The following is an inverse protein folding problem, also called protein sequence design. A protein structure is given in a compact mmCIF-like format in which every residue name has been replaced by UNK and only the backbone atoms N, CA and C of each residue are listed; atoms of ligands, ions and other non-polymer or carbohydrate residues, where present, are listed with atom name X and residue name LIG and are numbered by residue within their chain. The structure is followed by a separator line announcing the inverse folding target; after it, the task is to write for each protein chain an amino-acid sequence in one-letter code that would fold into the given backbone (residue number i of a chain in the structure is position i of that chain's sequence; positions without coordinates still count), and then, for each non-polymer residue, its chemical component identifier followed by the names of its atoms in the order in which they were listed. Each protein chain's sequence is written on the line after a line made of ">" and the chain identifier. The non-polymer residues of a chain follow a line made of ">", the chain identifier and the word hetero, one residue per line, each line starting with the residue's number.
data_IF_398449304738
#
_entry.id   IF_398449304738
#
_cell.length_a   1.000
_cell.length_b   1.000
_cell.length_c   1.000
_cell.angle_alpha   90.00
_cell.angle_beta   90.00
_cell.angle_gamma   90.00
#
_symmetry.space_group_name_H-M   'P 1'
#
loop_
_entity.id
_entity.type
_entity.pdbx_description
1 polymer ?
#
# COMPACT_ATOMS: atom_id res chain seq x y z
N UNK A 1 7.69 -8.41 1.97
CA UNK A 1 7.14 -8.88 0.06
C UNK A 1 8.59 -9.76 -0.05
N UNK A 2 8.28 -11.03 -0.61
CA UNK A 2 9.59 -11.76 -0.82
C UNK A 2 9.29 -12.13 -1.97
N UNK A 3 10.68 -12.00 -2.72
CA UNK A 3 10.91 -12.65 -4.46
C UNK A 3 11.17 -13.72 -3.93
N UNK A 4 10.75 -15.55 -4.49
CA UNK A 4 11.47 -16.16 -4.41
C UNK A 4 11.42 -16.70 -5.96
N UNK A 5 12.41 -17.19 -6.74
CA UNK A 5 12.45 -18.45 -7.43
C UNK A 5 11.41 -19.83 -7.77
N UNK A 6 10.78 -19.32 -8.87
CA UNK A 6 9.20 -20.25 -8.61
C UNK A 6 10.03 -21.85 -9.16
N UNK A 7 11.08 -21.94 -9.48
CA UNK A 7 11.33 -23.63 -9.51
C UNK A 7 12.30 -24.06 -8.38
N UNK A 8 12.93 -23.05 -7.30
CA UNK A 8 13.69 -23.66 -6.67
C UNK A 8 13.05 -23.18 -5.16
N UNK A 9 12.04 -21.87 -5.33
CA UNK A 9 11.31 -21.52 -4.10
C UNK A 9 12.87 -20.36 -3.41
N UNK A 10 13.77 -20.76 -3.82
CA UNK A 10 15.07 -20.02 -2.94
C UNK A 10 14.69 -17.99 -3.31
N UNK A 11 15.16 -17.48 -2.03
CA UNK A 11 15.11 -15.88 -1.98
C UNK A 11 15.66 -15.36 -3.32
N UNK A 12 15.21 -14.72 -3.87
CA UNK A 12 15.60 -13.81 -5.44
C UNK A 12 16.86 -12.75 -4.99
N UNK A 13 18.01 -12.95 -5.16
CA UNK A 13 19.35 -12.10 -4.30
C UNK A 13 19.17 -10.45 -4.69
N UNK A 14 18.94 -10.69 -5.88
CA UNK A 14 18.27 -9.18 -6.62
C UNK A 14 17.48 -8.42 -6.73
N UNK A 15 16.91 -8.74 -5.67
CA UNK A 15 15.17 -8.36 -5.44
C UNK A 15 14.94 -7.59 -4.00
N UNK A 16 15.09 -6.20 -4.23
CA UNK A 16 14.64 -5.68 -2.54
C UNK A 16 16.48 -5.65 -1.98
N UNK A 17 16.40 -6.29 -0.64
CA UNK A 17 17.40 -6.43 0.05
C UNK A 17 17.18 -8.27 -0.17
N UNK A 18 18.36 -9.09 -0.91
CA UNK A 18 18.01 -10.11 -0.68
C UNK A 18 17.16 -11.40 -0.75
N UNK A 19 16.38 -10.65 -1.68
CA UNK A 19 14.67 -11.46 -1.98
C UNK A 19 13.63 -10.76 -1.12
N UNK A 20 14.08 -9.69 0.14
CA UNK A 20 12.69 -9.19 0.97
C UNK A 20 12.59 -7.60 0.43
N UNK A 21 11.82 -7.40 0.55
CA UNK A 21 11.13 -6.09 0.47
C UNK A 21 10.31 -5.53 1.88
N UNK A 22 10.73 -4.52 2.63
CA UNK A 22 10.18 -4.10 3.82
C UNK A 22 8.92 -3.22 3.41
N UNK A 23 7.41 -3.75 3.76
CA UNK A 23 6.72 -3.07 3.19
C UNK A 23 5.90 -2.15 4.61
N UNK A 24 6.28 -2.25 5.11
CA UNK A 24 6.40 -1.12 6.73
C UNK A 24 7.44 0.13 6.59
N UNK A 25 8.28 -0.06 5.77
CA UNK A 25 9.03 1.31 5.48
C UNK A 25 8.40 2.88 5.82
N UNK A 26 8.50 3.54 6.34
CA UNK A 26 8.14 5.16 6.19
C UNK A 26 6.35 4.61 6.74
N UNK A 27 6.12 3.75 7.49
CA UNK A 27 4.19 3.60 7.58
C UNK A 27 4.57 4.25 9.14
N UNK A 28 4.34 5.43 9.57
CA UNK A 28 3.87 5.95 10.61
C UNK A 28 3.95 5.11 12.09
N UNK A 29 3.16 3.95 11.64
CA UNK A 29 3.18 3.25 13.15
C UNK A 29 3.46 1.51 12.06
N UNK A 30 4.34 0.71 12.96
CA UNK A 30 5.12 -0.23 12.79
C UNK A 30 4.99 -1.49 13.41
N UNK A 31 3.43 -1.21 14.24
CA UNK A 31 3.18 -2.47 15.34
C UNK A 31 3.03 -3.59 14.82
N UNK A 32 3.50 -4.32 14.86
CA UNK A 32 3.57 -6.49 14.42
C UNK A 32 2.16 -6.44 13.95
N UNK A 33 1.52 -7.08 13.05
CA UNK A 33 0.13 -6.95 12.64
C UNK A 33 -1.17 -5.80 12.64
N UNK A 34 -0.46 -4.45 12.69
CA UNK A 34 -1.27 -3.67 12.39
C UNK A 34 -1.43 -3.21 10.29
N UNK A 35 0.10 -3.29 10.15
CA UNK A 35 -0.24 -3.26 8.60
C UNK A 35 -0.31 -4.57 7.58
N UNK A 36 -0.91 -4.99 7.26
CA UNK A 36 -1.54 -6.78 7.03
C UNK A 36 -1.81 -6.62 4.86
N UNK A 37 -1.24 -6.69 4.41
CA UNK A 37 -1.64 -7.36 3.26
C UNK A 37 -1.97 -8.71 2.83
N UNK A 38 -3.30 -8.37 3.18
CA UNK A 38 -4.39 -9.61 3.04
C UNK A 38 -4.74 -10.33 2.07
N UNK A 39 -4.46 -8.99 0.79
CA UNK A 39 -4.75 -9.98 -0.48
C UNK A 39 -3.06 -9.83 -1.52
N UNK A 40 -3.65 -11.05 -2.62
CA UNK A 40 -2.01 -10.78 -3.67
C UNK A 40 -2.01 -9.21 -3.98
N UNK A 41 -0.77 -9.50 -4.38
CA UNK A 41 -0.42 -8.32 -5.38
C UNK A 41 -1.29 -8.18 -6.77
N UNK A 42 -1.05 -7.13 -7.43
CA UNK A 42 -1.10 -7.09 -8.88
C UNK A 42 0.14 -6.82 -9.51
N UNK A 43 0.45 -7.73 -10.21
CA UNK A 43 1.67 -7.69 -11.15
C UNK A 43 1.41 -7.43 -12.71
N UNK A 44 2.17 -6.29 -12.89
CA UNK A 44 1.88 -5.99 -13.87
C UNK A 44 3.57 -6.35 -15.21
N UNK A 45 3.74 -5.83 -16.00
CA UNK A 45 5.27 -6.61 -17.16
C UNK A 45 6.06 -5.64 -16.44
N UNK A 46 5.57 -4.64 -15.77
CA UNK A 46 6.99 -4.05 -14.97
C UNK A 46 6.62 -3.43 -13.25
N UNK A 47 5.73 -3.46 -12.89
CA UNK A 47 5.64 -3.03 -12.01
C UNK A 47 4.60 -4.28 -10.79
N UNK A 48 4.70 -3.88 -9.65
CA UNK A 48 4.09 -4.69 -8.68
C UNK A 48 3.51 -3.96 -7.85
N UNK A 49 2.33 -3.83 -8.08
CA UNK A 49 1.20 -3.15 -7.06
C UNK A 49 0.49 -3.37 -5.84
N UNK A 50 1.39 -2.92 -4.56
CA UNK A 50 1.21 -3.51 -3.34
C UNK A 50 0.07 -2.46 -2.65
N UNK A 51 -1.07 -3.15 -2.20
CA UNK A 51 -2.35 -2.25 -1.28
C UNK A 51 -2.19 -3.00 -0.10
N UNK A 52 -2.93 -3.17 0.87
CA UNK A 52 -2.94 -3.64 1.95
C UNK A 52 -4.14 -2.98 2.58
N UNK A 53 -4.53 -4.30 3.76
CA UNK A 53 -5.38 -3.78 4.90
C UNK A 53 -4.61 -3.50 6.15
N UNK A 54 -5.22 -2.65 6.95
CA UNK A 54 -5.08 -1.97 8.66
C UNK A 54 -5.42 -2.30 8.97
N UNK A 55 -5.30 -2.14 10.60
CA UNK A 55 -6.30 -2.21 11.58
C UNK A 55 -6.98 -1.00 11.68
N UNK A 56 -8.14 -1.35 11.03
CA UNK A 56 -9.48 -0.61 10.76
C UNK A 56 -10.19 -0.09 12.16
N UNK A 57 -9.98 -0.57 12.79
CA UNK A 57 -11.25 -0.51 14.17
C UNK A 57 -10.54 -0.52 15.40
N UNK A 58 -8.81 -0.72 15.73
CA UNK A 58 -8.49 -0.65 16.62
C UNK A 58 -7.77 0.45 17.86
N UNK A 59 -7.87 1.87 16.47
CA UNK A 59 -7.41 3.24 17.62
C UNK A 59 -7.56 4.31 16.02
N UNK A 60 -7.03 5.44 16.62
CA UNK A 60 -7.45 6.46 15.77
C UNK A 60 -5.83 6.71 15.44
N UNK A 61 -4.93 5.93 15.96
CA UNK A 61 -3.82 5.96 15.31
C UNK A 61 -2.69 4.38 14.59
N UNK A 62 -3.41 4.86 14.01
CA UNK A 62 -3.12 2.80 12.46
C UNK A 62 -1.95 3.69 11.43
N UNK A 63 -1.65 2.43 11.16
CA UNK A 63 -0.72 2.62 10.26
C UNK A 63 -1.12 3.25 8.56
N UNK A 64 -1.00 3.89 7.44
CA UNK A 64 -1.35 4.06 6.02
C UNK A 64 -1.94 3.12 5.21
N UNK A 65 -2.84 3.67 4.66
CA UNK A 65 -3.36 2.41 3.41
C UNK A 65 -2.65 2.86 2.44
N UNK A 66 -1.59 3.45 2.56
CA UNK A 66 -0.52 3.71 1.18
C UNK A 66 -0.43 2.30 -0.31
N UNK A 67 -0.84 2.79 -0.77
CA UNK A 67 -0.41 1.87 -2.27
C UNK A 67 1.01 2.23 -2.82
N UNK A 68 1.32 1.44 -2.92
CA UNK A 68 3.11 1.60 -3.57
C UNK A 68 3.16 0.60 -5.11
N UNK A 69 3.79 1.18 -5.86
CA UNK A 69 4.36 0.27 -6.95
C UNK A 69 6.33 0.13 -6.77
N UNK A 70 6.22 -1.02 -7.44
CA UNK A 70 7.58 -1.49 -7.03
C UNK A 70 8.08 -1.82 -7.99
N UNK A 71 9.28 -1.61 -8.85
CA UNK A 71 9.74 -2.20 -9.65
C UNK A 71 10.04 -3.80 -10.21
N UNK A 72 9.12 -4.66 -10.59
CA UNK A 72 9.15 -6.12 -11.18
C UNK A 72 10.09 -7.05 -10.57
N UNK A 73 11.74 -6.16 -11.14
CA UNK A 73 12.74 -6.98 -10.91
C UNK A 73 13.51 -6.57 -9.81
N UNK A 74 13.47 -5.52 -9.65
CA UNK A 74 14.30 -5.37 -8.10
C UNK A 74 14.13 -4.23 -7.23
N UNK A 75 12.52 -4.57 -7.09
CA UNK A 75 11.88 -4.04 -5.88
C UNK A 75 11.60 -2.49 -5.22
N UNK A 76 12.56 -1.80 -6.58
CA UNK A 76 12.80 -0.65 -6.33
C UNK A 76 11.68 0.37 -5.81
N UNK A 77 11.37 0.80 -4.85
CA UNK A 77 9.99 2.35 -5.03
C UNK A 77 10.37 2.61 -6.42
N UNK A 78 8.76 3.11 -7.16
CA UNK A 78 8.65 3.70 -8.48
C UNK A 78 7.74 4.87 -7.96
N UNK A 79 6.63 4.51 -7.47
CA UNK A 79 5.68 5.53 -7.35
C UNK A 79 5.08 5.13 -5.88
N UNK A 80 4.11 6.29 -5.27
CA UNK A 80 3.17 5.89 -4.28
C UNK A 80 2.05 6.43 -4.45
N UNK A 81 0.69 6.19 -3.96
CA UNK A 81 -0.29 6.71 -3.59
C UNK A 81 -1.01 6.41 -2.12
N UNK A 82 -0.46 7.86 -1.61
CA UNK A 82 -1.40 8.06 -0.19
C UNK A 82 -2.52 8.61 -0.12
N UNK A 83 -3.73 8.14 0.12
CA UNK A 83 -4.91 8.50 -0.13
C UNK A 83 -5.40 9.70 1.04
N UNK A 84 -4.56 9.43 2.13
CA UNK A 84 -4.97 10.66 3.25
C UNK A 84 -4.30 12.26 3.05
N UNK A 85 -3.00 11.89 2.36
CA UNK A 85 -2.13 13.13 1.79
C UNK A 85 -2.57 14.06 1.12
N UNK A 86 -2.24 15.52 1.59
CA UNK A 86 -2.71 16.54 0.09
C UNK A 86 -2.19 16.22 -0.49
N UNK A 87 -0.95 15.34 -0.86
CA UNK A 87 -0.48 15.31 -2.07
C UNK A 87 -0.02 13.77 -2.05
N UNK A 88 -1.21 13.27 -2.79
CA UNK A 88 -1.02 11.35 -2.62
C UNK A 88 -0.02 11.10 -3.12
N UNK A 89 0.66 11.44 -4.38
CA UNK A 89 2.05 11.63 -5.13
C UNK A 89 2.97 11.33 -4.34
N UNK A 90 3.32 12.01 -3.61
CA UNK A 90 4.35 12.60 -3.09
C UNK A 90 5.00 11.40 -2.26
N UNK A 91 6.15 10.61 -2.65
CA UNK A 91 7.45 10.30 -2.16
C UNK A 91 7.30 10.80 -0.69
N UNK A 92 7.53 10.81 1.30
CA UNK A 92 7.73 11.35 1.60
C UNK A 92 9.51 11.46 1.95
N UNK A 93 9.77 12.83 2.60
CA UNK A 93 11.36 12.46 2.45
C UNK A 93 11.65 11.88 3.84
N UNK A 94 13.10 11.86 4.36
CA UNK A 94 13.62 11.04 4.91
C UNK A 94 12.82 11.07 6.25
N UNK A 95 12.97 12.24 6.99
CA UNK A 95 12.41 12.85 7.85
C UNK A 95 10.80 12.32 8.30
N UNK A 96 10.33 11.59 7.23
CA UNK A 96 8.55 11.92 7.03
C UNK A 96 7.89 10.68 6.89
N UNK A 97 7.16 10.30 7.44
CA UNK A 97 6.37 9.24 7.31
C UNK A 97 5.01 9.47 6.19
N UNK A 98 3.77 8.28 6.03
CA UNK A 98 2.92 8.80 5.60
C UNK A 98 1.86 8.78 6.10
N UNK A 99 0.66 9.66 5.40
CA UNK A 99 0.00 10.16 6.83
C UNK A 99 -0.78 8.80 7.13
N UNK A 100 -1.06 9.39 8.43
CA UNK A 100 -1.49 8.08 9.27
C UNK A 100 -2.67 7.90 9.37
N UNK A 101 -3.48 6.68 9.28
CA UNK A 101 -5.39 6.24 9.04
C UNK A 101 -5.76 7.36 7.45
N UNK A 102 -4.47 6.53 6.52
CA UNK A 102 -5.00 6.80 5.26
C UNK A 102 -5.79 5.96 4.86
N UNK A 103 -7.10 6.12 4.25
CA UNK A 103 -7.63 4.77 3.41
C UNK A 103 -7.17 3.75 3.08
N UNK A 104 -7.34 2.59 3.16
CA UNK A 104 -6.39 1.25 2.70
C UNK A 104 -7.17 0.89 1.12
N UNK A 105 -6.59 -0.32 0.53
CA UNK A 105 -6.98 -0.87 -0.16
C UNK A 105 -6.80 -2.02 0.36
N UNK A 106 -7.56 -3.30 1.20
CA UNK A 106 -7.79 -4.72 1.38
C UNK A 106 -8.29 -6.03 0.43
N UNK A 107 -9.18 -5.26 -0.04
CA UNK A 107 -9.90 -6.18 -1.35
C UNK A 107 -8.85 -6.78 -2.65
N UNK A 108 -9.26 -7.88 -3.53
CA UNK A 108 -8.25 -8.16 -4.70
C UNK A 108 -8.86 -6.76 -5.71
N UNK A 109 -7.81 -6.72 -6.26
CA UNK A 109 -7.51 -5.67 -6.97
C UNK A 109 -7.37 -6.37 -8.51
N UNK A 110 -7.75 -6.02 -9.52
CA UNK A 110 -7.58 -6.03 -11.11
C UNK A 110 -7.15 -5.19 -12.07
N UNK A 111 -6.56 -5.78 -13.26
CA UNK A 111 -5.53 -4.94 -14.10
C UNK A 111 -5.97 -5.79 -15.56
N UNK A 112 -6.17 -4.50 -16.23
CA UNK A 112 -6.44 -4.59 -17.85
C UNK A 112 -4.96 -4.25 -18.24
N UNK A 113 -4.59 -5.08 -19.09
CA UNK A 113 -3.51 -5.44 -19.67
C UNK A 113 -3.74 -4.27 -21.06
N UNK A 114 -4.98 -4.35 -22.06
CA UNK A 114 -5.46 -3.72 -22.84
C UNK A 114 -5.83 -1.81 -22.52
N UNK A 115 -6.02 -1.69 -21.37
CA UNK A 115 -6.09 -0.42 -20.91
C UNK A 115 -4.97 0.26 -20.30
N UNK A 116 -3.90 -0.61 -19.88
CA UNK A 116 -2.59 -0.65 -18.92
C UNK A 116 -3.07 -0.25 -17.65
N UNK A 117 -4.22 -0.55 -17.07
CA UNK A 117 -4.77 -0.10 -15.64
C UNK A 117 -5.03 -0.92 -14.90
N UNK A 118 -4.82 -0.31 -13.45
CA UNK A 118 -4.94 -1.42 -12.21
C UNK A 118 -6.69 -0.29 -11.28
N UNK A 119 -7.13 -1.26 -11.08
CA UNK A 119 -8.46 -0.80 -10.60
C UNK A 119 -8.44 -1.12 -9.04
N UNK A 120 -8.36 -0.38 -8.01
CA UNK A 120 -8.65 -0.79 -6.71
C UNK A 120 -9.83 -0.35 -5.83
N UNK A 121 -10.54 -1.42 -5.37
CA UNK A 121 -11.92 -0.85 -3.82
C UNK A 121 -11.08 -0.25 -2.77
N UNK A 122 -11.28 0.77 -2.77
CA UNK A 122 -10.99 1.66 -1.46
C UNK A 122 -11.73 1.77 -0.38
N UNK A 123 -11.33 1.11 1.07
CA UNK A 123 -11.97 1.63 2.06
C UNK A 123 -11.97 3.03 2.56
N UNK A 124 -11.95 2.98 4.25
CA UNK A 124 -12.29 4.49 4.28
C UNK A 124 -10.83 4.78 5.02
N UNK A 125 -11.08 5.82 6.00
CA UNK A 125 -9.93 6.49 6.62
C UNK A 125 -10.45 5.93 8.22
N UNK A 126 -9.32 5.29 8.64
CA UNK A 126 -9.33 4.66 9.79
C UNK A 126 -9.46 5.35 11.27
N UNK A 127 -10.95 5.18 12.51
CA UNK A 127 -11.37 3.95 12.16
C UNK A 127 -12.91 3.71 11.03
N UNK A 128 -13.11 2.46 10.82
CA UNK A 128 -14.11 2.77 10.05
C UNK A 128 -15.56 2.92 10.27
N UNK A 129 -15.61 2.56 11.63
CA UNK A 129 -16.95 3.15 12.50
C UNK A 129 -17.22 4.27 12.88
N UNK A 130 -16.34 5.48 13.13
CA UNK A 130 -16.76 6.60 12.64
C UNK A 130 -15.66 7.81 12.11
N UNK A 131 -16.66 8.75 11.90
CA UNK A 131 -15.96 9.13 10.05
C UNK A 131 -16.06 10.64 11.02
N UNK A 132 -16.54 11.36 12.05
CA UNK A 132 -16.90 12.67 12.44
C UNK A 132 -15.70 13.49 12.59
N UNK A 133 -14.21 12.73 12.95
CA UNK A 133 -12.84 13.50 12.96
C UNK A 133 -12.23 13.38 11.29
N UNK A 134 -12.57 12.72 10.31
CA UNK A 134 -12.07 12.74 8.85
C UNK A 134 -12.08 13.52 8.52
N UNK A 135 -10.84 14.16 7.97
CA UNK A 135 -10.74 15.62 7.42
C UNK A 135 -10.73 15.85 5.59
N UNK A 136 -11.39 16.77 4.71
CA UNK A 136 -11.69 16.08 3.31
C UNK A 136 -10.65 15.63 2.68
N UNK A 137 -9.38 15.79 3.05
CA UNK A 137 -8.13 15.05 2.40
C UNK A 137 -8.66 13.16 2.31
N UNK A 138 -8.83 12.92 3.73
CA UNK A 138 -9.11 11.68 3.84
C UNK A 138 -10.50 11.12 3.45
N UNK A 139 -11.38 11.86 3.28
CA UNK A 139 -12.54 11.16 2.48
C UNK A 139 -12.74 11.71 1.00
N UNK A 140 -11.30 12.35 0.58
CA UNK A 140 -11.38 12.44 -0.85
C UNK A 140 -11.36 10.81 -1.97
N UNK A 141 -10.85 9.85 -1.48
CA UNK A 141 -10.94 8.57 -1.83
C UNK A 141 -11.26 7.66 -1.10
N UNK A 142 -12.00 7.71 -0.02
CA UNK A 142 -12.66 7.04 0.44
C UNK A 142 -14.15 6.31 0.02
N UNK A 143 -14.44 4.69 0.46
CA UNK A 143 -15.21 4.62 -0.11
C UNK A 143 -15.68 4.62 -2.39
N UNK A 144 -14.85 4.17 -2.73
CA UNK A 144 -14.65 4.50 -3.92
C UNK A 144 -13.84 3.14 -5.15
N UNK A 145 -13.80 3.35 -6.03
CA UNK A 145 -12.80 2.62 -7.12
C UNK A 145 -12.16 3.69 -7.78
N UNK A 146 -10.81 3.43 -7.47
CA UNK A 146 -9.71 4.27 -8.69
C UNK A 146 -9.54 3.17 -9.43
#
# INVERSE_FOLDING_TARGET
>A
LFALDAETGERCPAFGVNGELDLQHKQPVTTAGQYEPTSPPVITNTTIVMAGAVTDNYSTREPSGVIRGFDVNTGKLLWVFDPGAKDPNAIPADEHTFTMNSPNSWAPAVYDPKLDTVYLPMGVSTPDIWGGNRTPEQERYASSVL
#
